data_IF_167880312670
#
_entry.id   IF_167880312670
#
_cell.length_a   1.000
_cell.length_b   1.000
_cell.length_c   1.000
_cell.angle_alpha   90.00
_cell.angle_beta   90.00
_cell.angle_gamma   90.00
#
_symmetry.space_group_name_H-M   'P 1'
#
loop_
_entity.id
_entity.type
_entity.pdbx_description
1 polymer ?
#
# COMPACT_ATOMS: atom_id res chain seq x y z
N UNK A 1 -19.88 -20.38 -27.97
CA UNK A 1 -19.05 -20.40 -27.57
C UNK A 1 -18.51 -21.41 -26.85
N UNK A 2 -17.49 -22.32 -27.28
CA UNK A 2 -16.93 -23.51 -26.34
C UNK A 2 -17.18 -23.39 -24.74
N UNK A 3 -17.46 -24.04 -23.97
CA UNK A 3 -16.63 -24.26 -22.18
C UNK A 3 -15.18 -23.99 -22.83
N UNK A 4 -14.78 -23.57 -21.53
CA UNK A 4 -13.33 -23.07 -21.68
C UNK A 4 -12.78 -23.98 -20.30
N UNK A 5 -11.67 -24.96 -21.18
CA UNK A 5 -11.13 -25.55 -19.97
C UNK A 5 -10.51 -25.37 -18.55
N UNK A 6 -10.84 -25.93 -17.84
CA UNK A 6 -10.02 -25.60 -16.36
C UNK A 6 -8.79 -24.77 -16.38
N UNK A 7 -7.95 -25.37 -16.99
CA UNK A 7 -6.63 -25.05 -17.60
C UNK A 7 -6.29 -23.61 -18.15
N UNK A 8 -7.45 -23.49 -19.04
CA UNK A 8 -7.55 -22.25 -20.03
C UNK A 8 -7.63 -20.68 -18.74
N UNK A 9 -8.91 -21.48 -18.11
CA UNK A 9 -9.33 -20.46 -17.00
C UNK A 9 -7.92 -19.99 -15.66
N UNK A 10 -7.32 -20.73 -15.49
CA UNK A 10 -6.33 -20.71 -14.60
C UNK A 10 -4.98 -19.74 -14.96
N UNK A 11 -4.86 -20.25 -16.46
CA UNK A 11 -3.42 -19.59 -17.03
C UNK A 11 -3.92 -17.73 -17.52
N UNK A 12 -5.16 -17.85 -17.84
CA UNK A 12 -5.48 -16.12 -17.71
C UNK A 12 -5.59 -15.59 -16.66
N UNK A 13 -6.59 -16.53 -15.33
CA UNK A 13 -6.11 -15.95 -13.74
C UNK A 13 -4.41 -15.57 -13.44
N UNK A 14 -4.18 -16.32 -13.84
CA UNK A 14 -2.79 -16.17 -13.77
C UNK A 14 -1.40 -14.88 -14.09
N UNK A 15 -2.48 -14.68 -15.56
CA UNK A 15 -2.11 -13.39 -16.28
C UNK A 15 -2.32 -12.17 -15.32
N UNK A 16 -3.66 -12.36 -15.18
CA UNK A 16 -4.54 -11.22 -13.78
C UNK A 16 -3.87 -11.19 -12.74
N UNK A 17 -3.15 -12.36 -12.41
CA UNK A 17 -2.47 -11.95 -11.11
C UNK A 17 -1.00 -10.87 -11.25
N UNK A 18 -0.46 -11.47 -11.98
CA UNK A 18 0.81 -10.63 -12.54
C UNK A 18 0.74 -8.87 -12.80
N UNK A 19 -0.51 -8.84 -13.30
CA UNK A 19 -1.02 -7.25 -12.43
C UNK A 19 -1.13 -6.98 -11.30
N UNK A 20 -2.06 -7.93 -10.56
CA UNK A 20 -2.05 -7.68 -9.35
C UNK A 20 -0.44 -7.70 -8.50
N UNK A 21 0.47 -8.67 -8.61
CA UNK A 21 1.45 -8.20 -8.61
C UNK A 21 2.16 -6.87 -8.63
N UNK A 22 2.32 -6.29 -9.67
CA UNK A 22 3.09 -5.35 -10.20
C UNK A 22 2.43 -3.77 -9.60
N UNK A 23 0.70 -3.85 -9.25
CA UNK A 23 0.03 -2.97 -8.43
C UNK A 23 1.04 -3.14 -7.01
N UNK A 24 1.15 -4.15 -6.30
CA UNK A 24 1.57 -4.22 -5.18
C UNK A 24 2.75 -3.86 -4.96
N UNK A 25 3.87 -4.46 -6.09
CA UNK A 25 5.52 -4.11 -5.58
C UNK A 25 5.34 -2.49 -6.28
N UNK A 26 4.76 -2.10 -7.24
CA UNK A 26 4.74 -0.57 -7.11
C UNK A 26 4.57 0.20 -5.60
N UNK A 27 3.50 -0.20 -5.69
CA UNK A 27 2.70 0.33 -4.76
C UNK A 27 3.80 0.44 -3.35
N UNK A 28 4.18 -0.58 -2.62
CA UNK A 28 5.64 -0.74 -1.77
C UNK A 28 6.24 0.06 -1.78
N UNK A 29 7.08 0.04 -2.76
CA UNK A 29 8.66 0.47 -3.19
C UNK A 29 8.58 1.78 -3.11
N UNK A 30 7.48 2.93 -4.11
CA UNK A 30 7.53 4.10 -3.65
C UNK A 30 6.58 4.80 -2.57
N UNK A 31 5.31 4.11 -1.95
CA UNK A 31 4.54 4.10 -0.49
C UNK A 31 5.10 4.27 0.58
N UNK A 32 6.03 3.17 0.64
CA UNK A 32 7.32 3.07 2.11
C UNK A 32 8.11 4.06 1.91
N UNK A 33 8.89 5.02 1.23
CA UNK A 33 9.65 6.40 1.53
C UNK A 33 9.27 7.18 1.02
N UNK A 34 7.81 7.74 0.76
CA UNK A 34 6.80 8.33 -0.05
C UNK A 34 6.54 8.72 1.52
N UNK A 35 5.66 7.99 1.90
CA UNK A 35 5.46 7.54 3.31
C UNK A 35 6.54 7.96 4.48
N UNK A 36 7.57 8.18 4.51
CA UNK A 36 8.68 8.49 5.30
C UNK A 36 8.56 10.49 5.33
N UNK A 37 8.76 10.59 3.76
CA UNK A 37 8.78 12.11 4.36
C UNK A 37 7.55 12.37 4.44
N UNK A 38 6.38 11.85 4.01
CA UNK A 38 5.23 12.29 4.78
C UNK A 38 5.19 12.68 6.18
N UNK A 39 5.68 11.60 6.75
CA UNK A 39 5.57 11.54 7.96
C UNK A 39 6.54 12.30 8.72
N UNK A 40 8.06 12.91 8.24
CA UNK A 40 8.56 13.57 8.67
C UNK A 40 8.21 14.96 8.65
N UNK A 41 7.32 15.48 7.26
CA UNK A 41 6.80 16.44 7.05
C UNK A 41 5.96 16.99 8.34
N UNK A 42 5.27 15.98 8.31
CA UNK A 42 4.07 15.65 9.60
C UNK A 42 4.47 15.93 10.74
N UNK A 43 5.79 16.01 11.36
CA UNK A 43 6.73 16.27 12.78
C UNK A 43 7.00 17.60 12.78
N UNK A 44 6.96 18.07 11.23
CA UNK A 44 8.15 19.20 11.53
C UNK A 44 8.01 20.39 11.86
N UNK A 45 8.33 21.27 12.38
CA UNK A 45 8.74 22.74 13.47
C UNK A 45 7.64 23.37 12.76
N UNK A 46 7.46 23.57 11.18
CA UNK A 46 6.87 24.73 10.41
C UNK A 46 5.37 24.15 10.35
N UNK A 47 4.83 25.12 11.11
CA UNK A 47 3.09 24.75 11.22
C UNK A 47 1.79 24.75 9.98
N UNK A 48 2.56 25.44 8.75
CA UNK A 48 1.86 25.37 7.31
C UNK A 48 1.98 23.98 6.81
N UNK A 49 3.31 23.61 7.02
CA UNK A 49 3.86 22.46 6.31
C UNK A 49 2.94 21.28 6.59
N UNK A 50 2.99 21.54 8.45
CA UNK A 50 2.30 20.12 9.41
C UNK A 50 0.67 20.48 8.89
N UNK A 51 -0.02 21.45 8.83
CA UNK A 51 -1.47 21.70 8.38
C UNK A 51 -1.56 21.13 6.88
N UNK A 52 -0.64 21.24 5.94
CA UNK A 52 -0.68 20.86 4.69
C UNK A 52 -0.92 19.41 4.49
N UNK A 53 0.21 18.65 5.24
CA UNK A 53 0.31 17.53 5.18
C UNK A 53 -1.34 16.66 6.34
N UNK A 54 -1.69 17.46 7.13
CA UNK A 54 -2.42 16.76 8.11
C UNK A 54 -3.63 16.74 7.57
N UNK A 55 -3.70 17.61 6.57
CA UNK A 55 -5.11 17.61 5.67
C UNK A 55 -5.19 16.68 4.42
N UNK A 56 -3.90 16.25 3.74
CA UNK A 56 -3.84 15.23 2.93
C UNK A 56 -3.98 14.30 3.14
N UNK A 57 -3.56 13.46 4.70
CA UNK A 57 -3.78 12.13 5.45
C UNK A 57 -4.77 12.38 5.66
N UNK A 58 -5.33 13.16 6.56
CA UNK A 58 -6.73 13.29 6.41
C UNK A 58 -7.89 12.98 5.28
N UNK A 59 -7.62 13.70 4.41
CA UNK A 59 -8.45 13.18 2.98
C UNK A 59 -7.82 11.81 2.35
N UNK A 60 -6.56 11.16 2.73
CA UNK A 60 -6.38 9.75 1.89
C UNK A 60 -6.53 8.67 2.63
N UNK A 61 -6.98 8.96 3.96
CA UNK A 61 -7.38 8.20 5.22
C UNK A 61 -8.98 8.16 5.13
N UNK A 62 -9.60 9.37 5.16
CA UNK A 62 -11.27 9.26 5.35
C UNK A 62 -11.88 9.15 3.65
N UNK A 63 -11.41 9.24 3.06
CA UNK A 63 -12.10 8.88 1.50
C UNK A 63 -11.77 7.09 1.12
N UNK A 64 -12.88 6.72 0.53
CA UNK A 64 -12.61 5.03 -0.39
C UNK A 64 -11.39 5.56 -1.01
N UNK A 65 -10.79 4.89 -1.43
CA UNK A 65 -9.42 4.19 -2.35
C UNK A 65 -10.11 4.11 -3.71
N UNK A 66 -11.47 3.23 -3.87
CA UNK A 66 -11.72 3.51 -5.32
C UNK A 66 -12.12 5.00 -5.61
N UNK A 67 -12.59 5.96 -4.64
CA UNK A 67 -12.95 7.19 -5.23
C UNK A 67 -11.41 8.32 -5.63
N UNK A 68 -10.59 8.01 -4.80
CA UNK A 68 -9.45 8.45 -5.30
C UNK A 68 -8.65 8.40 -6.85
N UNK A 69 -8.87 6.77 -6.83
CA UNK A 69 -8.68 6.02 -8.10
C UNK A 69 -9.37 6.89 -9.49
N UNK A 70 -10.26 7.03 -9.07
CA UNK A 70 -11.22 8.13 -9.95
C UNK A 70 -11.14 9.23 -10.35
N UNK A 71 -10.49 10.30 -9.31
CA UNK A 71 -10.28 11.03 -9.39
C UNK A 71 -8.84 11.56 -9.92
N UNK A 72 -7.68 10.74 -9.74
CA UNK A 72 -6.77 10.43 -10.06
C UNK A 72 -6.56 10.16 -11.67
N UNK A 73 -7.72 9.72 -12.05
CA UNK A 73 -8.08 8.97 -13.41
C UNK A 73 -8.04 10.32 -14.52
N UNK A 74 -9.36 10.68 -14.03
CA UNK A 74 -10.61 11.66 -14.81
C UNK A 74 -10.20 13.31 -14.43
N UNK A 75 -9.21 13.29 -13.04
CA UNK A 75 -8.93 14.82 -13.12
C UNK A 75 -8.24 15.39 -13.81
N UNK A 76 -7.65 14.56 -14.54
CA UNK A 76 -6.21 15.59 -15.73
C UNK A 76 -7.41 16.05 -16.90
N UNK A 77 -8.43 15.45 -17.13
CA UNK A 77 -9.25 15.76 -18.00
C UNK A 77 -10.22 16.57 -17.54
N UNK A 78 -11.23 16.82 -16.58
CA UNK A 78 -11.83 17.42 -16.46
C UNK A 78 -11.36 18.81 -15.46
N UNK A 79 -10.01 18.71 -14.99
CA UNK A 79 -9.27 20.31 -14.26
C UNK A 79 -8.67 20.79 -15.15
N UNK A 80 -8.26 20.31 -16.15
CA UNK A 80 -7.06 20.46 -17.27
C UNK A 80 -7.07 20.12 -18.84
N UNK A 81 -8.19 20.06 -19.24
CA UNK A 81 -8.60 19.50 -20.08
C UNK A 81 -8.22 18.71 -20.81
N UNK A 82 -6.99 17.87 -20.11
CA UNK A 82 -5.96 17.25 -20.92
C UNK A 82 -6.49 15.32 -20.93
N UNK A 83 -6.58 15.15 -22.12
CA UNK A 83 -7.07 13.73 -23.14
C UNK A 83 -6.17 12.78 -22.60
N UNK A 84 -6.73 11.79 -21.66
CA UNK A 84 -5.76 10.94 -21.39
C UNK A 84 -6.18 9.57 -22.26
N UNK A 85 -4.85 8.73 -22.86
CA UNK A 85 -5.62 7.73 -23.37
C UNK A 85 -5.33 6.22 -22.58
N UNK A 86 -6.17 5.33 -22.59
CA UNK A 86 -6.08 4.28 -22.12
C UNK A 86 -4.84 3.46 -21.48
N UNK A 87 -3.72 3.51 -22.05
CA UNK A 87 -2.46 3.27 -21.26
C UNK A 87 -1.83 4.11 -20.14
N UNK A 88 -3.20 5.56 -19.81
CA UNK A 88 -2.82 6.17 -18.46
C UNK A 88 -3.72 5.23 -17.72
N UNK A 89 -4.59 4.08 -17.94
CA UNK A 89 -5.11 3.91 -16.86
C UNK A 89 -4.56 2.82 -15.52
N UNK A 90 -3.41 2.51 -16.32
CA UNK A 90 -2.39 1.41 -14.89
C UNK A 90 -1.62 2.70 -13.86
N UNK A 91 -1.13 3.44 -15.16
CA UNK A 91 -0.56 4.28 -14.00
C UNK A 91 -1.11 5.45 -13.08
N UNK A 92 -2.82 5.90 -13.15
CA UNK A 92 -3.44 5.81 -12.81
C UNK A 92 -3.39 4.98 -11.41
N UNK A 93 -3.58 4.50 -11.53
CA UNK A 93 -3.75 2.83 -10.27
C UNK A 93 -2.61 3.40 -9.71
N UNK A 94 -1.14 3.26 -10.66
CA UNK A 94 -0.44 3.24 -9.70
C UNK A 94 0.15 4.69 -9.02
N UNK A 95 -0.03 5.58 -9.26
CA UNK A 95 -0.05 6.88 -8.74
C UNK A 95 -1.26 6.92 -7.32
N UNK A 96 -2.64 6.71 -7.64
CA UNK A 96 -3.67 6.48 -6.76
C UNK A 96 -3.71 5.59 -5.56
N UNK A 97 -2.73 4.72 -5.91
CA UNK A 97 -2.32 3.37 -4.40
C UNK A 97 -1.08 4.11 -3.80
N UNK A 98 0.19 4.45 -4.43
CA UNK A 98 0.90 4.89 -3.65
C UNK A 98 1.13 6.20 -3.17
N UNK A 99 0.11 7.43 -3.36
CA UNK A 99 -0.37 8.40 -2.63
C UNK A 99 -1.25 7.97 -1.19
N UNK A 100 -2.02 6.93 -1.63
CA UNK A 100 -3.36 6.78 -0.53
C UNK A 100 -2.25 5.84 0.69
N UNK A 101 -1.39 4.60 0.11
CA UNK A 101 -0.70 4.04 1.09
C UNK A 101 0.20 4.63 1.80
N UNK A 102 1.17 6.10 0.86
CA UNK A 102 1.59 6.67 1.48
C UNK A 102 1.49 7.44 2.77
N UNK A 103 0.00 7.84 2.88
CA UNK A 103 -0.83 8.47 4.14
C UNK A 103 -0.63 7.01 5.33
N UNK A 104 -1.02 6.14 4.86
CA UNK A 104 -1.52 5.14 5.83
C UNK A 104 0.01 4.81 6.41
N UNK A 105 1.34 4.55 5.85
CA UNK A 105 2.27 4.35 6.30
C UNK A 105 2.75 5.45 7.11
N UNK A 106 2.89 6.83 6.49
CA UNK A 106 3.14 7.99 7.25
C UNK A 106 2.70 8.08 9.26
N UNK A 107 1.17 7.52 9.10
CA UNK A 107 0.28 7.68 10.52
C UNK A 107 0.94 6.62 10.92
N UNK A 108 1.51 5.58 10.79
CA UNK A 108 2.83 4.45 11.14
C UNK A 108 3.37 4.70 12.16
N UNK A 109 4.65 5.58 11.18
CA UNK A 109 5.87 6.05 11.52
C UNK A 109 5.38 7.00 12.21
N UNK A 110 4.78 7.54 12.45
CA UNK A 110 4.64 8.86 13.27
C UNK A 110 3.94 8.31 14.56
N UNK A 111 3.44 7.14 14.00
CA UNK A 111 2.84 6.81 15.88
C UNK A 111 4.16 6.34 16.13
N UNK A 112 4.38 5.28 15.71
CA UNK A 112 5.90 4.71 16.10
C UNK A 112 6.95 5.45 16.99
N UNK A 113 7.26 6.38 16.13
CA UNK A 113 8.42 7.74 16.82
C UNK A 113 7.76 8.82 18.15
N UNK A 114 6.65 8.52 18.01
CA UNK A 114 5.89 9.60 19.50
C UNK A 114 5.62 8.62 20.22
N UNK A 115 5.56 7.13 19.96
CA UNK A 115 5.42 6.73 21.21
C UNK A 115 6.75 5.62 22.20
N UNK A 116 7.85 6.75 21.72
CA UNK A 116 8.97 6.11 22.41
C UNK A 116 9.02 7.17 23.33
N UNK A 117 9.47 6.33 25.12
CA UNK A 117 9.61 7.01 25.97
C UNK A 117 10.60 8.19 26.32
N UNK A 118 10.12 9.40 26.80
CA UNK A 118 10.63 10.66 26.89
C UNK A 118 12.27 10.26 27.50
N UNK A 119 12.05 9.82 28.52
CA UNK A 119 12.93 9.45 29.46
C UNK A 119 14.64 8.43 28.35
N UNK A 120 13.74 7.88 27.36
CA UNK A 120 14.93 7.40 26.28
C UNK A 120 16.18 8.78 25.71
N UNK A 121 15.39 9.89 25.76
CA UNK A 121 15.90 10.83 24.44
C UNK A 121 16.69 11.45 25.63
N UNK A 122 16.18 11.94 27.03
CA UNK A 122 16.36 12.49 28.34
C UNK A 122 18.23 11.70 28.67
N UNK A 123 17.85 10.36 29.08
CA UNK A 123 19.16 9.45 28.96
C UNK A 123 20.44 9.46 28.26
N UNK A 124 19.88 9.46 26.76
CA UNK A 124 20.83 9.15 25.60
C UNK A 124 21.21 11.01 25.67
N UNK A 125 21.01 12.04 26.18
CA UNK A 125 21.29 12.86 26.36
C UNK A 125 22.31 13.36 27.49
N UNK A 126 22.46 12.80 28.96
CA UNK A 126 23.06 12.68 29.63
C UNK A 126 24.54 12.02 29.28
N UNK A 127 24.55 10.71 28.37
CA UNK A 127 25.17 10.10 28.14
C UNK A 127 26.66 10.93 26.97
N UNK A 128 25.90 12.04 26.52
CA UNK A 128 26.58 12.84 25.63
C UNK A 128 26.18 12.26 24.10
N UNK A 129 25.27 12.07 23.85
CA UNK A 129 24.85 11.58 22.27
C UNK A 129 23.59 12.71 21.84
N UNK A 130 24.25 13.11 20.57
CA UNK A 130 23.59 14.22 19.74
C UNK A 130 22.61 13.74 19.48
N UNK A 131 21.29 14.58 19.10
CA UNK A 131 20.01 14.26 18.54
C UNK A 131 19.81 13.30 17.58
N UNK A 132 21.09 13.19 16.29
CA UNK A 132 21.08 12.12 15.27
C UNK A 132 21.42 11.00 15.81
N UNK A 133 22.44 10.97 17.05
CA UNK A 133 22.98 9.88 17.16
C UNK A 133 21.73 8.98 18.22
N UNK A 134 21.53 10.21 18.94
CA UNK A 134 20.06 9.20 19.62
C UNK A 134 18.99 8.63 18.87
N UNK A 135 18.41 9.23 17.91
CA UNK A 135 17.47 8.99 17.06
C UNK A 135 18.04 7.79 16.22
N UNK A 136 18.75 7.34 15.61
CA UNK A 136 19.64 6.51 14.78
C UNK A 136 20.25 5.24 15.62
N UNK A 137 20.58 5.78 17.15
CA UNK A 137 21.64 4.13 17.44
C UNK A 137 20.55 3.94 18.43
N UNK A 138 19.36 4.31 18.96
CA UNK A 138 18.86 4.47 20.10
C UNK A 138 17.17 3.98 19.72
N UNK A 139 16.76 5.36 19.34
CA UNK A 139 15.22 5.47 19.25
C UNK A 139 14.60 4.60 17.43
N UNK A 140 15.19 4.76 16.39
CA UNK A 140 14.93 4.18 15.27
C UNK A 140 14.94 2.70 15.10
N UNK A 141 16.16 2.18 15.61
CA UNK A 141 15.75 0.01 15.84
C UNK A 141 14.62 -0.52 16.71
N UNK A 142 14.27 0.56 18.04
CA UNK A 142 12.91 0.24 18.93
C UNK A 142 11.76 0.50 17.79
N UNK A 143 11.47 2.23 17.16
CA UNK A 143 10.83 2.15 16.18
C UNK A 143 10.44 1.02 15.37
N UNK A 144 11.94 0.92 14.54
CA UNK A 144 11.50 -0.26 13.45
C UNK A 144 10.57 -1.69 14.00
N UNK A 145 11.02 -1.96 15.13
CA UNK A 145 10.64 -3.45 16.09
C UNK A 145 8.49 -2.73 16.21
N UNK A 146 8.38 -1.67 16.58
CA UNK A 146 7.45 -1.70 17.10
C UNK A 146 6.34 -1.07 15.95
N UNK A 147 6.68 -0.88 14.94
CA UNK A 147 5.63 -0.39 13.56
C UNK A 147 5.37 -1.94 12.61
N UNK A 148 6.58 -2.50 12.77
CA UNK A 148 6.76 -3.84 12.20
C UNK A 148 5.16 -4.40 12.34
N UNK A 149 4.44 -4.74 13.21
CA UNK A 149 3.06 -5.76 12.86
C UNK A 149 2.46 -4.59 12.33
N UNK A 150 2.27 -3.09 12.63
CA UNK A 150 1.15 -2.42 11.74
C UNK A 150 1.75 -2.42 10.49
N UNK A 151 2.62 -2.33 9.90
CA UNK A 151 3.49 -2.49 8.50
C UNK A 151 2.72 -3.51 7.93
N UNK A 152 2.84 -4.96 8.62
CA UNK A 152 2.30 -6.06 8.39
C UNK A 152 1.27 -6.24 7.98
N UNK A 153 0.38 -5.75 8.64
CA UNK A 153 -1.39 -5.39 8.58
C UNK A 153 -1.66 -4.72 7.30
N UNK A 154 -0.75 -3.56 6.91
CA UNK A 154 -1.44 -2.91 5.81
C UNK A 154 -0.83 -3.10 4.85
N UNK A 155 0.23 -3.86 4.57
CA UNK A 155 0.71 -5.00 3.65
C UNK A 155 0.13 -6.05 3.19
N UNK A 156 -0.50 -6.47 4.07
CA UNK A 156 -1.52 -7.76 4.00
C UNK A 156 -2.74 -7.24 3.39
N UNK A 157 -3.29 -5.96 3.95
CA UNK A 157 -4.25 -5.31 3.06
C UNK A 157 -4.21 -4.75 1.58
N UNK A 158 -3.37 -4.39 1.35
CA UNK A 158 -2.51 -3.86 0.01
C UNK A 158 -2.96 -4.97 -0.62
N UNK A 159 -2.73 -6.57 -0.24
CA UNK A 159 -2.89 -8.07 -1.36
C UNK A 159 -4.02 -7.56 -2.07
N UNK A 160 -4.93 -7.89 -1.19
CA UNK A 160 -6.56 -7.30 -1.59
C UNK A 160 -7.48 -6.23 -2.21
N UNK A 161 -6.40 -5.51 -1.48
CA UNK A 161 -6.93 -3.75 -2.49
C UNK A 161 -6.53 -3.89 -3.69
N UNK A 162 -5.60 -4.60 -4.08
CA UNK A 162 -5.20 -4.62 -6.01
C UNK A 162 -6.42 -4.90 -6.63
N UNK A 163 -7.28 -5.17 -6.53
CA UNK A 163 -8.19 -5.68 -6.78
C UNK A 163 -9.41 -4.57 -6.97
N UNK A 164 -9.22 -3.56 -6.45
CA UNK A 164 -9.78 -2.56 -6.59
C UNK A 164 -9.63 -1.67 -8.01
N UNK A 165 -8.37 -1.91 -8.11
CA UNK A 165 -7.59 -1.29 -9.89
C UNK A 165 -8.93 -1.93 -10.79
N UNK A 166 -9.96 -2.55 -10.65
CA UNK A 166 -11.46 -2.63 -11.45
C UNK A 166 -11.81 -1.67 -11.65
N UNK A 167 -11.52 -0.56 -10.92
CA UNK A 167 -12.90 0.53 -11.06
C UNK A 167 -12.29 1.73 -12.26
N UNK A 168 -10.95 1.33 -12.56
CA UNK A 168 -10.58 1.68 -14.01
C UNK A 168 -10.49 1.12 -15.01
N UNK A 169 -10.98 -0.49 -14.78
CA UNK A 169 -10.86 -1.11 -15.86
C UNK A 169 -9.68 -1.91 -16.47
N UNK A 170 -8.86 -1.91 -15.27
CA UNK A 170 -7.55 -2.43 -15.42
C UNK A 170 -7.68 -4.20 -15.66
N UNK A 171 -7.13 -4.80 -16.20
CA UNK A 171 -7.02 -6.62 -16.48
C UNK A 171 -6.41 -7.09 -15.19
N UNK A 172 -6.56 -6.57 -14.04
CA UNK A 172 -5.56 -7.62 -13.06
C UNK A 172 -6.71 -8.46 -12.73
N UNK A 173 -6.01 -9.71 -11.20
CA UNK A 173 -6.93 -11.04 -11.36
C UNK A 173 -8.35 -10.67 -10.97
N UNK A 174 -9.09 -9.60 -10.16
CA UNK A 174 -10.65 -9.74 -10.15
C UNK A 174 -11.52 -9.34 -11.36
N UNK A 175 -10.78 -8.27 -12.36
CA UNK A 175 -11.24 -7.80 -13.45
C UNK A 175 -11.34 -9.10 -14.71
N UNK A 176 -10.11 -10.11 -14.41
CA UNK A 176 -10.28 -10.89 -15.45
C UNK A 176 -10.76 -12.44 -14.82
N UNK A 177 -11.22 -12.65 -13.19
CA UNK A 177 -12.54 -13.54 -12.93
C UNK A 177 -13.96 -13.07 -13.32
N UNK A 178 -13.70 -11.87 -13.07
CA UNK A 178 -14.95 -10.98 -13.73
C UNK A 178 -15.43 -11.39 -15.08
N UNK A 179 -14.26 -10.84 -15.82
CA UNK A 179 -14.67 -11.34 -17.20
C UNK A 179 -14.92 -12.65 -17.68
N UNK A 180 -14.11 -13.23 -17.13
CA UNK A 180 -14.25 -14.88 -17.14
C UNK A 180 -16.04 -15.47 -16.92
N UNK A 181 -16.13 -15.37 -15.48
CA UNK A 181 -17.00 -15.98 -14.79
C UNK A 181 -18.42 -15.21 -15.50
N UNK A 182 -18.85 -14.36 -16.18
CA UNK A 182 -19.66 -13.37 -17.16
C UNK A 182 -19.28 -14.64 -18.50
N UNK A 183 -18.58 -14.40 -18.91
CA UNK A 183 -18.63 -15.41 -20.65
C UNK A 183 -18.25 -16.69 -20.46
N UNK A 184 -18.32 -17.47 -19.28
CA UNK A 184 -18.77 -18.75 -18.83
C UNK A 184 -19.62 -18.80 -18.41
N UNK A 185 -20.32 -18.10 -17.67
CA UNK A 185 -22.02 -18.08 -17.06
C UNK A 185 -21.55 -19.25 -15.86
N UNK A 186 -20.69 -18.60 -15.09
CA UNK A 186 -19.73 -19.97 -14.24
C UNK A 186 -19.66 -18.87 -12.46
N UNK A 187 -19.84 -19.54 -11.62
CA UNK A 187 -18.85 -18.90 -10.47
C UNK A 187 -17.23 -19.48 -10.26
N UNK A 188 -16.96 -20.50 -11.01
CA UNK A 188 -15.42 -20.97 -11.16
C UNK A 188 -14.13 -20.10 -11.25
N UNK A 189 -14.74 -19.50 -12.05
CA UNK A 189 -13.05 -18.19 -12.13
C UNK A 189 -13.58 -17.35 -10.70
N UNK A 190 -14.37 -17.14 -10.12
CA UNK A 190 -14.09 -16.30 -8.83
C UNK A 190 -13.78 -17.14 -7.56
N UNK A 191 -14.23 -18.47 -7.40
CA UNK A 191 -13.15 -19.52 -6.59
C UNK A 191 -11.90 -19.51 -6.95
N UNK A 192 -11.60 -19.35 -8.03
CA UNK A 192 -10.06 -19.74 -8.45
C UNK A 192 -9.39 -18.39 -7.93
N UNK A 193 -9.95 -17.40 -8.32
CA UNK A 193 -9.51 -16.04 -8.13
C UNK A 193 -9.29 -15.60 -6.56
N UNK A 194 -10.52 -16.54 -5.59
CA UNK A 194 -10.32 -16.46 -4.31
C UNK A 194 -8.91 -17.42 -3.66
N UNK A 195 -9.07 -18.65 -4.33
CA UNK A 195 -7.33 -19.40 -3.94
C UNK A 195 -6.71 -18.54 -4.46
N UNK A 196 -6.27 -18.18 -5.74
CA UNK A 196 -5.02 -17.33 -5.73
C UNK A 196 -4.62 -15.80 -5.13
N UNK A 197 -5.55 -14.86 -4.71
CA UNK A 197 -5.23 -14.18 -3.84
C UNK A 197 -5.32 -14.82 -2.30
N UNK A 198 -5.87 -15.76 -1.70
CA UNK A 198 -5.54 -16.36 -0.78
C UNK A 198 -4.04 -16.77 -0.14
N UNK A 199 -3.72 -17.67 -1.90
CA UNK A 199 -2.49 -18.33 -1.46
C UNK A 199 -0.97 -17.07 -1.51
N UNK A 200 -1.11 -15.69 -2.42
CA UNK A 200 -0.50 -14.71 -2.50
C UNK A 200 -0.63 -13.71 -1.10
N UNK A 201 -1.61 -13.61 -0.87
CA UNK A 201 -1.58 -13.41 0.62
C UNK A 201 -0.50 -14.05 2.09
N UNK A 202 -1.12 -15.39 2.12
CA UNK A 202 -0.39 -16.54 2.87
C UNK A 202 1.33 -16.21 2.61
N UNK A 203 1.69 -16.55 1.04
CA UNK A 203 3.19 -16.04 1.07
C UNK A 203 3.75 -14.67 1.25
N UNK A 204 2.76 -13.67 1.05
CA UNK A 204 3.36 -12.37 1.93
C UNK A 204 3.15 -12.46 3.49
N UNK A 205 2.03 -13.01 4.21
CA UNK A 205 2.38 -12.71 5.61
C UNK A 205 3.21 -13.88 6.10
N UNK A 206 3.69 -15.20 5.82
CA UNK A 206 4.80 -15.92 6.32
C UNK A 206 6.03 -15.27 5.89
N UNK A 207 6.10 -14.22 4.95
CA UNK A 207 7.49 -13.75 4.61
C UNK A 207 7.43 -12.38 5.71
N UNK A 208 6.81 -11.62 5.87
CA UNK A 208 6.12 -10.64 6.79
C UNK A 208 6.53 -11.44 8.08
N UNK A 209 6.27 -12.60 8.67
CA UNK A 209 6.10 -12.76 9.65
C UNK A 209 7.49 -13.50 10.20
N UNK A 210 8.12 -14.18 9.17
CA UNK A 210 9.84 -14.66 9.19
C UNK A 210 10.61 -13.14 9.59
N UNK A 211 10.29 -12.23 8.86
CA UNK A 211 10.64 -10.93 8.73
C UNK A 211 11.00 -10.24 10.29
N UNK A 212 9.66 -10.23 10.79
CA UNK A 212 9.38 -9.77 11.99
C UNK A 212 10.17 -10.39 13.17
N UNK A 213 9.93 -11.86 13.47
CA UNK A 213 10.84 -12.88 14.07
C UNK A 213 12.20 -12.71 14.12
N UNK A 214 13.02 -12.54 12.77
CA UNK A 214 14.44 -12.04 12.30
C UNK A 214 14.76 -10.48 13.07
N UNK A 215 13.96 -9.50 13.06
CA UNK A 215 14.04 -8.42 13.83
C UNK A 215 13.75 -8.35 15.53
N UNK A 216 12.88 -9.19 15.57
CA UNK A 216 13.04 -9.61 16.88
C UNK A 216 14.01 -10.09 17.77
N UNK A 217 14.89 -9.27 17.81
CA UNK A 217 16.51 -9.73 19.12
C UNK A 217 15.62 -9.60 20.49
N UNK A 218 15.46 -10.24 20.78
CA UNK A 218 15.22 -10.41 22.61
C UNK A 218 16.48 -10.30 23.20
#
# INVERSE_FOLDING_TARGET
MGKMTIQQILMQLAGGMGTSIQIFAVTLIFSLPLGLFVALGRMSKNKLLQAVIKVYISIMRGTPLMLQLLVVYFGPYYIFGMRVGNSYRLWAVFIGFVINYAAYFAEIYRSGIQSMPVGQYEAAKLLGYSKSQTFIKIILPQVIKRILPSVTNEVITLVKDTSLAFTLSVMEMFTTAKALASSQVSMMPFVAAGIFYYVFNLVVAMFLEWLEKKLDYR
#
